data_IF_575136785759
#
_entry.id   IF_575136785759
#
_cell.length_a   1.000
_cell.length_b   1.000
_cell.length_c   1.000
_cell.angle_alpha   90.00
_cell.angle_beta   90.00
_cell.angle_gamma   90.00
#
_symmetry.space_group_name_H-M   'P 1'
#
loop_
_entity.id
_entity.type
_entity.pdbx_description
1 polymer ?
#
# COMPACT_ATOMS: atom_id res chain seq x y z
N UNK A 1 26.90 -25.88 -18.49
CA UNK A 1 27.64 -25.21 -17.91
C UNK A 1 26.68 -24.78 -16.41
N UNK A 2 27.02 -25.04 -15.78
CA UNK A 2 26.34 -24.64 -14.16
C UNK A 2 26.61 -23.07 -13.93
N UNK A 3 25.48 -22.37 -13.87
CA UNK A 3 25.32 -21.01 -13.45
C UNK A 3 25.68 -20.81 -11.59
N UNK A 4 26.35 -20.49 -11.79
CA UNK A 4 27.11 -19.91 -10.26
C UNK A 4 26.11 -19.16 -9.42
N UNK A 5 25.48 -19.72 -8.70
CA UNK A 5 24.55 -18.18 -7.67
C UNK A 5 25.10 -17.26 -7.17
N UNK A 6 25.99 -17.81 -6.90
CA UNK A 6 26.92 -16.72 -6.02
C UNK A 6 27.74 -15.63 -6.74
N UNK A 7 27.61 -15.52 -7.45
CA UNK A 7 28.08 -13.95 -8.34
C UNK A 7 26.73 -13.30 -9.53
N UNK A 8 25.67 -13.36 -9.00
CA UNK A 8 24.72 -12.01 -8.75
C UNK A 8 24.66 -11.39 -8.13
N UNK A 9 25.68 -10.05 -8.21
CA UNK A 9 25.62 -8.88 -7.22
C UNK A 9 23.94 -8.26 -7.08
N UNK A 10 23.49 -8.30 -5.82
CA UNK A 10 22.04 -8.27 -5.82
C UNK A 10 22.06 -6.34 -6.49
N UNK A 11 21.00 -6.54 -7.22
CA UNK A 11 20.60 -4.95 -7.38
C UNK A 11 20.34 -4.21 -6.28
N UNK A 12 20.64 -3.73 -5.37
CA UNK A 12 20.37 -2.75 -4.27
C UNK A 12 19.24 -1.49 -5.30
N UNK A 13 17.86 -1.49 -5.08
CA UNK A 13 16.74 -0.07 -4.73
C UNK A 13 17.52 0.52 -4.11
N UNK A 14 18.17 1.82 -5.09
CA UNK A 14 18.89 2.98 -4.31
C UNK A 14 17.93 3.65 -2.95
N UNK A 15 16.69 3.05 -2.26
CA UNK A 15 15.91 3.32 -1.42
C UNK A 15 15.27 2.72 -0.66
N UNK A 16 16.25 1.89 0.58
CA UNK A 16 16.03 0.77 1.41
C UNK A 16 14.62 1.45 2.65
N UNK A 17 13.53 1.36 2.07
CA UNK A 17 12.48 1.61 3.08
C UNK A 17 12.68 1.04 4.24
N UNK A 18 13.37 -0.30 4.51
CA UNK A 18 12.89 -1.11 5.42
C UNK A 18 13.42 -0.40 7.17
N UNK A 19 14.85 0.56 6.48
CA UNK A 19 15.17 1.79 7.96
C UNK A 19 13.83 2.62 8.57
N UNK A 20 13.19 3.18 7.70
CA UNK A 20 12.19 3.49 8.26
C UNK A 20 10.46 2.93 8.74
N UNK A 21 10.40 1.68 8.71
CA UNK A 21 9.17 1.34 8.97
C UNK A 21 8.31 1.64 10.60
N UNK A 22 9.59 2.07 11.54
CA UNK A 22 8.86 2.46 12.44
C UNK A 22 8.81 4.13 12.77
N UNK A 23 9.07 4.63 11.63
CA UNK A 23 8.91 6.15 11.59
C UNK A 23 7.12 6.38 10.65
N UNK A 24 6.51 7.31 10.43
CA UNK A 24 5.41 8.17 9.98
C UNK A 24 6.04 8.74 8.87
N UNK A 25 5.50 8.85 7.82
CA UNK A 25 5.81 9.93 6.70
C UNK A 25 4.66 11.15 6.46
N UNK A 26 5.58 12.40 6.86
CA UNK A 26 4.92 13.49 6.96
C UNK A 26 5.53 14.69 6.03
N UNK A 27 4.88 15.39 5.01
CA UNK A 27 5.20 16.51 4.55
C UNK A 27 4.47 17.21 4.10
N UNK A 28 3.95 18.29 5.06
CA UNK A 28 2.56 18.86 4.76
C UNK A 28 2.67 19.89 3.56
N UNK A 29 3.97 20.48 3.41
CA UNK A 29 3.64 21.50 2.34
C UNK A 29 4.44 21.03 1.12
N UNK A 30 4.46 19.68 0.71
CA UNK A 30 4.83 19.38 -0.47
C UNK A 30 3.81 18.21 -1.75
N UNK A 31 3.92 18.39 -1.94
CA UNK A 31 3.12 17.07 -2.97
C UNK A 31 4.50 16.19 -3.90
N UNK A 32 3.56 15.07 -3.73
CA UNK A 32 4.70 13.95 -4.37
C UNK A 32 4.35 13.97 -6.20
N UNK A 33 4.65 14.55 -6.94
CA UNK A 33 4.72 14.07 -8.19
C UNK A 33 5.10 12.73 -8.88
N UNK A 34 5.92 12.06 -8.86
CA UNK A 34 6.44 10.93 -9.00
C UNK A 34 7.32 10.00 -8.02
N UNK A 35 7.43 8.87 -8.34
CA UNK A 35 8.06 7.83 -7.73
C UNK A 35 9.37 8.22 -8.66
N UNK A 36 10.41 7.16 -7.79
CA UNK A 36 11.80 6.51 -8.31
C UNK A 36 11.60 4.86 -7.85
N UNK A 37 12.41 4.58 -8.95
CA UNK A 37 12.98 2.82 -8.04
C UNK A 37 11.88 1.94 -8.43
N UNK A 38 11.84 1.03 -7.60
CA UNK A 38 10.65 -0.49 -7.08
C UNK A 38 9.75 0.34 -6.56
N UNK A 39 9.64 2.03 -6.21
CA UNK A 39 8.87 2.86 -5.30
C UNK A 39 7.78 2.42 -5.15
N UNK A 40 6.54 2.26 -4.50
CA UNK A 40 4.58 2.11 -4.39
C UNK A 40 4.87 3.15 -3.52
N UNK A 41 3.53 3.85 -4.19
CA UNK A 41 2.58 4.70 -2.94
C UNK A 41 1.08 3.49 -3.41
N UNK A 42 0.78 3.33 -1.96
CA UNK A 42 -0.45 3.02 -1.82
C UNK A 42 -1.68 2.99 -0.74
N UNK A 43 -2.85 3.14 -1.11
CA UNK A 43 -3.93 3.57 0.14
C UNK A 43 -4.72 2.37 0.77
N UNK A 44 -4.85 2.24 2.13
CA UNK A 44 -5.15 1.11 2.63
C UNK A 44 -6.47 0.67 2.34
N UNK A 45 -6.95 -0.30 1.88
CA UNK A 45 -8.23 -0.83 1.87
C UNK A 45 -8.62 -1.05 2.81
N UNK A 46 -8.47 -1.80 3.45
CA UNK A 46 -8.81 -3.02 4.63
C UNK A 46 -8.58 -2.32 6.09
N UNK A 47 -8.44 -0.69 6.45
CA UNK A 47 -8.62 -0.09 7.38
C UNK A 47 -10.36 0.38 7.54
N UNK A 48 -10.41 0.75 9.20
CA UNK A 48 -10.91 1.67 9.69
C UNK A 48 -10.83 2.91 9.16
N UNK A 49 -12.29 3.69 9.21
CA UNK A 49 -12.42 5.16 8.45
C UNK A 49 -11.89 5.96 9.70
N UNK A 50 -11.46 5.55 10.99
CA UNK A 50 -10.16 5.83 11.65
C UNK A 50 -9.09 5.57 11.66
N UNK A 51 -8.49 4.71 11.00
CA UNK A 51 -7.33 4.09 10.28
C UNK A 51 -6.87 3.39 11.59
N UNK A 52 -7.73 2.81 12.78
CA UNK A 52 -7.09 2.20 14.05
C UNK A 52 -7.44 0.56 14.00
N UNK A 53 -8.23 0.37 12.87
CA UNK A 53 -8.11 -1.31 12.95
C UNK A 53 -8.21 -1.83 11.83
N UNK A 54 -8.19 -2.97 11.38
CA UNK A 54 -7.73 -3.66 10.17
C UNK A 54 -9.52 -4.16 10.05
N UNK A 55 -10.00 -4.39 8.79
CA UNK A 55 -11.27 -4.82 8.34
C UNK A 55 -10.92 -6.51 7.82
N UNK A 56 -11.33 -7.48 8.61
CA UNK A 56 -11.94 -8.79 7.88
C UNK A 56 -13.06 -9.53 8.05
N UNK A 57 -13.65 -9.58 6.88
CA UNK A 57 -14.99 -10.82 7.22
C UNK A 57 -16.30 -9.97 8.08
N UNK A 58 -16.24 -8.56 7.66
CA UNK A 58 -17.25 -7.65 8.12
C UNK A 58 -16.75 -7.38 10.03
N UNK A 59 -15.81 -7.77 10.29
CA UNK A 59 -15.06 -6.96 11.96
C UNK A 59 -14.20 -6.51 12.22
N UNK A 60 -14.04 -5.50 12.77
CA UNK A 60 -12.97 -4.99 12.84
C UNK A 60 -11.70 -4.86 13.94
N UNK A 61 -10.79 -5.32 13.26
CA UNK A 61 -9.51 -5.70 14.65
C UNK A 61 -8.32 -4.86 14.72
N UNK A 62 -8.70 -4.26 15.79
CA UNK A 62 -7.44 -3.24 16.61
C UNK A 62 -5.81 -3.73 16.29
N UNK A 63 -5.36 -2.81 15.48
CA UNK A 63 -4.07 -2.71 15.02
C UNK A 63 -3.01 -3.25 16.05
N UNK A 64 -3.03 -2.63 17.42
CA UNK A 64 -2.57 -3.48 18.17
C UNK A 64 -2.66 -4.82 18.28
N UNK A 65 -3.36 -5.42 18.42
CA UNK A 65 -3.24 -6.83 18.68
C UNK A 65 -3.36 -7.72 17.37
N UNK A 66 -3.17 -7.04 16.39
CA UNK A 66 -2.56 -7.78 14.91
C UNK A 66 -1.12 -7.04 13.97
N UNK A 67 0.24 -6.83 14.95
CA UNK A 67 1.70 -6.11 14.65
C UNK A 67 1.78 -6.63 13.48
N UNK A 68 1.70 -8.06 12.80
CA UNK A 68 1.78 -8.60 12.08
C UNK A 68 0.85 -9.27 10.95
N UNK A 69 -0.32 -8.72 11.26
CA UNK A 69 -1.08 -8.93 10.07
C UNK A 69 -0.62 -8.38 8.38
N UNK A 70 -1.27 -9.16 7.56
CA UNK A 70 -1.04 -8.95 6.13
C UNK A 70 -1.79 -7.96 5.66
N UNK A 71 -1.83 -7.19 4.97
CA UNK A 71 -2.73 -5.93 4.77
C UNK A 71 -2.88 -5.88 3.38
N UNK A 72 -3.53 -5.36 2.69
CA UNK A 72 -4.11 -4.97 1.48
C UNK A 72 -4.26 -3.66 0.70
N UNK A 73 -3.69 -2.96 0.08
CA UNK A 73 -3.55 -1.62 -0.29
C UNK A 73 -3.79 -1.19 -2.08
N UNK A 74 -4.59 -0.11 -2.42
CA UNK A 74 -4.95 0.07 -3.38
C UNK A 74 -3.33 1.21 -4.05
N UNK A 75 -3.11 0.45 -5.18
CA UNK A 75 -1.90 1.15 -5.64
C UNK A 75 -2.31 2.56 -6.25
N UNK A 76 -1.56 3.66 -6.02
CA UNK A 76 -1.94 4.66 -6.54
C UNK A 76 -0.79 5.09 -7.36
N UNK A 77 0.41 5.55 -6.57
CA UNK A 77 1.58 5.77 -7.81
C UNK A 77 2.36 4.36 -7.79
N UNK A 78 3.20 4.17 -8.93
CA UNK A 78 4.45 3.45 -8.81
C UNK A 78 5.55 4.17 -9.55
N UNK A 79 7.03 3.46 -9.50
CA UNK A 79 8.31 4.23 -9.30
C UNK A 79 8.74 3.58 -10.96
N UNK A 80 9.36 4.24 -11.87
CA UNK A 80 9.62 3.74 -12.79
C UNK A 80 10.41 2.89 -13.35
N UNK A 81 10.88 1.93 -12.07
CA UNK A 81 11.55 0.56 -12.00
C UNK A 81 10.42 -0.62 -11.67
N UNK A 82 9.08 -0.17 -11.50
CA UNK A 82 8.39 -1.31 -10.83
C UNK A 82 7.27 -1.90 -12.12
N UNK A 83 7.73 -3.34 -12.40
CA UNK A 83 7.16 -4.01 -13.35
C UNK A 83 6.40 -4.79 -13.06
N UNK A 84 5.79 -5.41 -12.21
CA UNK A 84 4.26 -6.49 -11.90
C UNK A 84 3.30 -5.69 -11.22
N UNK A 85 3.69 -4.16 -10.81
CA UNK A 85 2.11 -3.69 -10.70
C UNK A 85 2.08 -2.61 -11.61
N UNK A 86 1.28 -1.92 -11.34
CA UNK A 86 0.35 -0.82 -12.17
C UNK A 86 -0.46 0.10 -11.00
N UNK A 87 -0.66 1.14 -11.17
CA UNK A 87 -1.83 1.97 -10.25
C UNK A 87 -3.25 1.66 -10.93
N UNK A 88 -4.11 1.24 -9.86
CA UNK A 88 -5.45 0.11 -9.81
C UNK A 88 -5.45 -1.15 -9.31
N UNK A 89 -4.48 -1.33 -8.87
CA UNK A 89 -3.94 -2.84 -8.35
C UNK A 89 -4.19 -3.00 -7.13
N UNK A 90 -4.73 -4.11 -6.14
CA UNK A 90 -4.74 -4.48 -5.13
C UNK A 90 -3.39 -5.25 -4.86
N UNK A 91 -2.92 -4.60 -3.76
CA UNK A 91 -1.76 -5.45 -3.40
C UNK A 91 -1.78 -5.95 -2.39
N UNK A 92 -0.84 -7.10 -1.60
CA UNK A 92 -1.09 -7.82 -0.28
C UNK A 92 0.38 -8.01 0.18
N UNK A 93 0.68 -7.75 1.25
CA UNK A 93 2.25 -7.32 1.74
C UNK A 93 1.97 -7.68 3.26
N UNK A 94 2.76 -7.99 3.95
CA UNK A 94 3.17 -8.11 5.34
C UNK A 94 3.12 -6.68 5.87
N UNK A 95 1.79 -6.29 7.25
CA UNK A 95 2.23 -4.77 7.23
C UNK A 95 3.31 -4.18 8.20
N UNK A 96 4.45 -5.04 8.39
CA UNK A 96 5.81 -4.68 8.79
C UNK A 96 6.28 -3.57 7.58
N UNK A 97 6.21 -4.00 6.38
CA UNK A 97 7.22 -3.99 5.22
C UNK A 97 7.25 -2.31 4.92
N UNK A 98 6.84 -1.43 4.91
CA UNK A 98 6.61 -0.31 4.65
C UNK A 98 6.58 1.18 5.26
N UNK A 99 6.32 2.48 4.62
CA UNK A 99 6.49 3.22 5.85
C UNK A 99 5.15 3.83 5.94
N UNK A 100 4.48 3.75 7.07
CA UNK A 100 3.16 4.21 6.63
C UNK A 100 2.91 5.76 6.57
N UNK A 101 1.91 6.22 5.95
CA UNK A 101 2.02 7.68 5.43
C UNK A 101 0.34 8.39 5.97
N UNK A 102 0.57 9.41 6.32
CA UNK A 102 -1.09 10.10 7.20
C UNK A 102 -0.55 11.31 6.18
N UNK A 103 -2.03 11.75 5.54
CA UNK A 103 -2.73 13.16 5.23
C UNK A 103 -1.01 13.30 3.79
N UNK A 104 -0.88 12.25 2.93
CA UNK A 104 0.12 12.85 1.95
C UNK A 104 -0.34 13.64 0.89
N UNK A 105 -0.20 14.42 0.21
CA UNK A 105 -0.61 15.26 -1.08
C UNK A 105 0.37 14.32 -1.69
N UNK A 106 -0.34 14.21 -3.08
CA UNK A 106 -0.02 13.39 -4.14
C UNK A 106 -0.16 14.07 -5.69
N UNK A 107 0.43 13.77 -6.93
CA UNK A 107 -0.41 14.03 -8.21
C UNK A 107 -1.14 12.83 -8.25
N UNK A 108 -2.25 12.43 -8.95
CA UNK A 108 -3.18 11.38 -9.43
C UNK A 108 -2.70 11.61 -10.74
N UNK A 109 -2.80 10.12 -11.64
CA UNK A 109 -2.17 10.06 -12.60
C UNK A 109 -3.12 10.92 -13.60
N UNK A 110 -4.87 11.77 -13.30
CA UNK A 110 -5.29 12.05 -14.16
C UNK A 110 -4.63 13.64 -14.04
N UNK A 111 -3.42 14.14 -13.28
CA UNK A 111 -2.97 14.98 -13.45
C UNK A 111 -3.64 16.01 -12.21
N UNK A 112 -4.21 15.65 -11.72
CA UNK A 112 -5.08 16.40 -10.30
C UNK A 112 -4.77 15.86 -8.93
N UNK A 113 -4.15 17.23 -8.07
CA UNK A 113 -4.09 17.09 -6.61
C UNK A 113 -5.05 16.08 -6.08
N UNK A 114 -4.84 15.24 -5.32
CA UNK A 114 -5.22 14.47 -4.50
C UNK A 114 -4.49 13.96 -3.02
N UNK A 115 -5.19 13.50 -2.16
CA UNK A 115 -4.52 13.64 -0.82
C UNK A 115 -5.08 12.09 -0.51
N UNK A 116 -4.19 10.92 0.07
CA UNK A 116 -4.05 9.99 0.46
C UNK A 116 -4.25 10.46 2.46
N UNK A 117 -5.38 9.46 2.76
CA UNK A 117 -5.43 9.85 4.30
C UNK A 117 -5.05 8.83 5.07
N UNK A 118 -4.93 7.51 4.76
CA UNK A 118 -3.74 6.45 4.96
C UNK A 118 -3.49 5.66 4.07
N UNK A 119 -1.99 5.72 3.76
CA UNK A 119 -1.13 5.40 3.15
C UNK A 119 0.36 4.53 3.37
N UNK A 120 0.73 3.64 2.40
CA UNK A 120 1.84 2.67 2.87
C UNK A 120 2.74 3.41 1.35
N UNK A 121 4.21 3.80 1.80
CA UNK A 121 5.14 3.46 0.74
C UNK A 121 5.93 2.13 1.11
N UNK A 122 6.33 1.36 -0.11
CA UNK A 122 6.72 0.10 -0.20
C UNK A 122 7.66 -0.21 -1.26
N UNK A 123 8.64 -0.51 -0.81
CA UNK A 123 9.13 -1.20 -2.66
C UNK A 123 8.80 -2.77 -3.33
N UNK A 124 8.12 -2.48 -4.76
CA UNK A 124 7.56 -3.63 -5.09
C UNK A 124 7.92 -5.16 -4.68
N UNK A 125 9.52 -5.24 -4.46
CA UNK A 125 9.80 -6.70 -3.81
C UNK A 125 9.50 -7.18 -2.47
N UNK A 126 8.55 -6.24 -1.58
CA UNK A 126 7.94 -6.56 -0.82
C UNK A 126 6.52 -6.75 -0.82
N UNK A 127 5.82 -6.47 -2.22
CA UNK A 127 4.42 -7.26 -2.54
C UNK A 127 4.39 -8.79 -2.82
N UNK A 128 3.83 -9.80 -2.34
CA UNK A 128 3.47 -10.62 -2.35
C UNK A 128 3.09 -10.96 -2.98
N UNK A 129 1.78 -10.02 -3.56
CA UNK A 129 1.07 -10.86 -4.86
C UNK A 129 -0.30 -9.75 -5.47
N UNK A 130 -0.98 -9.35 -6.21
CA UNK A 130 -2.03 -9.02 -6.89
C UNK A 130 -2.70 -9.77 -6.14
N UNK A 131 -4.36 -8.81 -5.77
CA UNK A 131 -5.46 -9.54 -5.47
C UNK A 131 -6.58 -9.29 -5.63
N UNK A 132 -7.41 -9.91 -6.12
CA UNK A 132 -9.11 -9.53 -6.61
C UNK A 132 -9.62 -9.49 -5.71
N UNK A 133 -10.91 -9.14 -5.12
CA UNK A 133 -12.01 -9.02 -4.32
C UNK A 133 -12.42 -10.49 -4.26
N UNK A 134 -12.65 -11.31 -3.52
CA UNK A 134 -13.61 -12.68 -3.80
C UNK A 134 -15.45 -12.54 -3.88
N UNK A 135 -15.85 -12.79 -5.02
CA UNK A 135 -17.20 -11.82 -5.01
C UNK A 135 -17.93 -12.76 -3.82
N UNK A 136 -17.92 -12.03 -2.70
CA UNK A 136 -18.79 -11.97 -1.52
C UNK A 136 -18.74 -11.09 -0.53
N UNK A 137 -18.80 -10.00 -0.81
CA UNK A 137 -18.83 -8.85 0.26
C UNK A 137 -19.13 -7.84 -0.74
N UNK A 138 -19.99 -7.95 -1.45
CA UNK A 138 -20.78 -6.54 -2.11
C UNK A 138 -22.45 -6.80 -2.10
N UNK A 139 -22.89 -6.70 -0.59
CA UNK A 139 -24.24 -6.52 -0.47
C UNK A 139 -24.39 -6.08 1.11
N UNK A 140 -24.63 -4.84 1.28
CA UNK A 140 -25.62 -4.77 2.51
C UNK A 140 -25.52 -3.21 1.78
N UNK A 141 -26.68 -2.98 1.03
CA UNK A 141 -27.86 -1.72 0.72
C UNK A 141 -28.46 -1.44 1.63
N UNK A 142 -28.31 -0.29 2.16
CA UNK A 142 -29.23 -0.11 3.38
C UNK A 142 -30.50 0.68 2.78
N UNK A 143 -31.77 -0.36 2.70
CA UNK A 143 -32.66 0.19 1.82
C UNK A 143 -33.44 0.59 3.20
N UNK A 144 -33.30 2.28 3.21
CA UNK A 144 -34.42 2.94 4.62
C UNK A 144 -35.40 2.53 3.62
N UNK A 145 -36.17 1.41 4.30
CA UNK A 145 -37.84 1.37 3.90
C UNK A 145 -38.82 3.07 4.71
N UNK A 146 -39.67 3.01 3.56
CA UNK A 146 -40.78 3.90 4.02
C UNK A 146 -41.22 4.03 5.31
N UNK A 147 -41.64 4.83 6.51
CA UNK A 147 -42.61 4.98 6.53
C UNK A 147 -43.43 6.71 7.08
#
# INVERSE_FOLDING_TARGET
MSANIDQITPTESLMDLSRYTSSEFTIPDHQIEQLFDDVILAEYVDVSPDGNAIKRGGIFIPLNTAPRAWRVAQVLLVGDKCTSVKPGDRIVFPGDMGIPITKLQYTSIDGAPAQVANGVFLNEERVFGVAAPTTDESSTTDTQGTA
#
